data_IF_261860264455
#
_entry.id   IF_261860264455
#
_cell.length_a   1.000
_cell.length_b   1.000
_cell.length_c   1.000
_cell.angle_alpha   90.00
_cell.angle_beta   90.00
_cell.angle_gamma   90.00
#
_symmetry.space_group_name_H-M   'P 1'
#
loop_
_entity.id
_entity.type
_entity.pdbx_description
1 polymer ?
#
# COMPACT_ATOMS: atom_id res chain seq x y z
N UNK A 1 11.22 -22.34 -8.90
CA UNK A 1 12.64 -22.04 -9.25
C UNK A 1 12.11 -20.45 -9.64
N UNK A 2 12.71 -19.55 -9.11
CA UNK A 2 12.75 -18.17 -8.75
C UNK A 2 13.64 -17.25 -10.02
N UNK A 3 13.69 -17.61 -11.29
CA UNK A 3 14.46 -17.64 -12.29
C UNK A 3 14.45 -15.81 -12.95
N UNK A 4 13.27 -15.29 -12.34
CA UNK A 4 13.35 -13.97 -12.79
C UNK A 4 13.91 -12.36 -11.67
N UNK A 5 13.84 -13.42 -10.41
CA UNK A 5 14.15 -12.47 -9.20
C UNK A 5 15.54 -11.52 -9.18
N UNK A 6 16.86 -12.21 -9.91
CA UNK A 6 18.27 -11.56 -9.61
C UNK A 6 17.70 -10.69 -11.28
N UNK A 7 17.06 -10.92 -12.02
CA UNK A 7 17.01 -9.56 -13.04
C UNK A 7 16.27 -8.31 -12.50
N UNK A 8 14.97 -8.73 -11.62
CA UNK A 8 14.19 -7.82 -11.02
C UNK A 8 14.86 -6.95 -10.00
N UNK A 9 15.52 -7.61 -9.30
CA UNK A 9 16.09 -7.38 -7.85
C UNK A 9 17.56 -6.65 -8.16
N UNK A 10 17.73 -6.66 -9.60
CA UNK A 10 18.73 -5.54 -9.80
C UNK A 10 18.12 -4.52 -10.25
N UNK A 11 17.13 -4.05 -10.58
CA UNK A 11 16.63 -3.21 -10.60
C UNK A 11 15.53 -2.53 -10.04
N UNK A 12 15.40 -3.07 -9.03
CA UNK A 12 15.00 -2.76 -7.69
C UNK A 12 15.07 -3.56 -6.46
N UNK A 13 15.91 -3.53 -5.57
CA UNK A 13 16.02 -4.46 -4.44
C UNK A 13 15.47 -4.68 -3.77
N UNK A 14 13.98 -4.44 -3.54
CA UNK A 14 13.03 -4.66 -2.90
C UNK A 14 11.96 -5.58 -4.13
N UNK A 15 12.18 -5.69 -5.29
CA UNK A 15 10.75 -6.11 -5.55
C UNK A 15 10.23 -7.49 -5.68
N UNK A 16 11.37 -8.11 -5.13
CA UNK A 16 10.56 -9.79 -4.74
C UNK A 16 9.79 -9.28 -3.34
N UNK A 17 10.73 -8.94 -2.39
CA UNK A 17 9.66 -8.39 -1.04
C UNK A 17 8.32 -7.99 -1.38
N UNK A 18 8.28 -6.94 -2.02
CA UNK A 18 7.06 -5.98 -2.28
C UNK A 18 6.21 -7.03 -3.07
N UNK A 19 6.27 -7.77 -3.97
CA UNK A 19 5.95 -8.85 -4.93
C UNK A 19 5.18 -9.79 -3.74
N UNK A 20 5.77 -10.31 -2.23
CA UNK A 20 5.76 -11.30 -1.90
C UNK A 20 4.64 -10.62 -0.57
N UNK A 21 4.80 -9.77 -0.44
CA UNK A 21 4.10 -8.82 0.88
C UNK A 21 2.73 -8.46 0.26
N UNK A 22 2.14 -8.25 -1.29
CA UNK A 22 1.61 -8.02 -1.88
C UNK A 22 0.92 -9.11 -1.60
N UNK A 23 0.95 -10.33 -2.29
CA UNK A 23 0.47 -11.53 -2.20
C UNK A 23 0.01 -11.70 -1.18
N UNK A 24 0.63 -11.42 -0.04
CA UNK A 24 0.12 -12.21 1.25
C UNK A 24 -0.74 -11.48 1.93
N UNK A 25 -0.47 -9.88 1.61
CA UNK A 25 -2.02 -8.93 2.25
C UNK A 25 -3.17 -9.44 1.23
N UNK A 26 -3.24 -9.77 -0.26
CA UNK A 26 -4.27 -10.35 -0.95
C UNK A 26 -4.98 -11.36 -0.36
N UNK A 27 -4.18 -12.72 -0.33
CA UNK A 27 -4.54 -13.95 0.42
C UNK A 27 -5.15 -13.71 1.89
N UNK A 28 -4.33 -12.70 2.58
CA UNK A 28 -4.88 -12.58 3.90
C UNK A 28 -6.53 -12.26 3.90
N UNK A 29 -6.89 -10.99 3.01
CA UNK A 29 -8.08 -10.54 2.25
C UNK A 29 -9.07 -11.54 2.33
N UNK A 30 -8.82 -12.39 1.06
CA UNK A 30 -9.50 -13.49 0.82
C UNK A 30 -9.87 -14.37 1.99
N UNK A 31 -9.05 -14.80 3.03
CA UNK A 31 -9.50 -15.36 4.04
C UNK A 31 -10.63 -15.27 5.12
N UNK A 32 -10.33 -13.28 4.92
CA UNK A 32 -10.98 -12.44 5.99
C UNK A 32 -12.58 -12.54 5.39
N UNK A 33 -12.06 -12.14 3.85
CA UNK A 33 -13.90 -12.60 3.70
C UNK A 33 -14.40 -13.12 3.88
N UNK A 34 -14.27 -14.55 3.94
CA UNK A 34 -15.61 -15.21 4.55
C UNK A 34 -15.74 -14.61 5.78
N UNK A 35 -15.13 -14.29 6.85
CA UNK A 35 -15.62 -13.94 7.49
C UNK A 35 -16.59 -13.09 7.60
N UNK A 36 -16.27 -11.97 7.60
CA UNK A 36 -16.86 -10.72 6.90
C UNK A 36 -18.30 -11.22 5.98
N UNK A 37 -18.11 -12.27 5.39
CA UNK A 37 -19.29 -12.57 5.18
C UNK A 37 -20.66 -12.82 6.16
N UNK A 38 -19.81 -14.17 6.80
CA UNK A 38 -21.06 -14.62 7.99
C UNK A 38 -21.25 -13.66 9.20
N UNK A 39 -20.44 -12.66 9.61
CA UNK A 39 -20.78 -12.08 10.58
C UNK A 39 -20.40 -10.57 10.96
N UNK A 40 -19.79 -10.44 9.47
CA UNK A 40 -19.54 -8.59 9.07
C UNK A 40 -18.50 -7.96 9.43
N UNK A 41 -18.05 -7.01 8.61
CA UNK A 41 -16.66 -6.54 9.02
C UNK A 41 -16.55 -5.62 10.46
N UNK A 42 -17.62 -5.23 11.14
CA UNK A 42 -17.36 -4.42 12.59
C UNK A 42 -16.38 -5.64 13.43
N UNK A 43 -16.91 -7.00 13.25
CA UNK A 43 -15.89 -8.04 14.05
C UNK A 43 -15.03 -8.56 13.55
N UNK A 44 -13.96 -8.01 13.20
CA UNK A 44 -12.23 -7.87 12.80
C UNK A 44 -11.63 -7.04 13.46
N UNK A 45 -10.59 -7.53 14.05
CA UNK A 45 -9.53 -6.63 15.10
C UNK A 45 -9.21 -5.93 13.97
N UNK A 46 -8.67 -4.53 14.32
CA UNK A 46 -8.10 -3.32 14.04
C UNK A 46 -6.58 -3.59 12.62
N UNK A 47 -5.79 -4.78 13.08
CA UNK A 47 -5.02 -4.93 12.04
C UNK A 47 -5.80 -5.92 10.59
N UNK A 48 -6.67 -6.65 11.19
CA UNK A 48 -7.43 -7.37 9.89
C UNK A 48 -8.10 -6.30 9.54
N UNK A 49 -8.71 -4.99 10.23
CA UNK A 49 -9.43 -3.97 9.19
C UNK A 49 -8.63 -3.20 8.04
N UNK A 50 -7.15 -3.07 8.87
CA UNK A 50 -6.07 -2.67 7.76
C UNK A 50 -5.74 -3.42 6.51
N UNK A 51 -5.79 -4.81 7.23
CA UNK A 51 -5.72 -5.67 5.31
C UNK A 51 -7.15 -5.61 4.43
N UNK A 52 -8.25 -5.54 5.04
CA UNK A 52 -9.30 -5.59 4.03
C UNK A 52 -8.98 -4.52 3.19
N UNK A 53 -8.31 -3.16 3.95
CA UNK A 53 -8.50 -1.92 3.29
C UNK A 53 -7.41 -1.58 2.17
N UNK A 54 -5.79 -2.07 2.64
CA UNK A 54 -4.80 -1.64 1.80
C UNK A 54 -5.24 -2.64 0.57
N UNK A 55 -5.63 -4.33 0.71
CA UNK A 55 -5.83 -5.02 0.01
C UNK A 55 -6.78 -4.62 -0.94
N UNK A 56 -8.01 -4.08 -0.66
CA UNK A 56 -9.01 -2.96 -1.36
C UNK A 56 -8.44 -1.93 -2.32
N UNK A 57 -7.17 -1.46 -2.02
CA UNK A 57 -6.16 -0.53 -2.54
C UNK A 57 -5.92 -0.95 -3.37
N UNK A 58 -5.05 -2.12 -3.39
CA UNK A 58 -3.83 -2.82 -3.55
C UNK A 58 -5.37 -3.67 -5.16
N UNK A 59 -6.29 -3.87 -5.04
CA UNK A 59 -7.28 -4.35 -5.74
C UNK A 59 -7.70 -3.30 -7.07
N UNK A 60 -7.99 -2.07 -6.54
CA UNK A 60 -8.54 -0.56 -7.43
C UNK A 60 -7.68 -0.04 -8.05
N UNK A 61 -6.14 0.66 -7.09
CA UNK A 61 -5.67 1.61 -7.70
C UNK A 61 -4.20 0.88 -8.27
N UNK A 62 -4.12 -0.76 -7.71
CA UNK A 62 -2.76 -1.25 -8.50
C UNK A 62 -3.02 -1.93 -9.46
N UNK A 63 -3.88 -2.83 -9.36
CA UNK A 63 -4.11 -4.06 -9.94
C UNK A 63 -5.17 -3.88 -11.05
N UNK A 64 -6.01 -3.11 -11.15
CA UNK A 64 -6.85 -2.11 -11.96
C UNK A 64 -5.98 -1.43 -12.96
N UNK A 65 -6.56 -1.64 -14.29
CA UNK A 65 -6.00 -0.57 -14.95
C UNK A 65 -6.54 -0.58 -16.24
N UNK A 66 -6.59 0.81 -16.67
CA UNK A 66 -7.58 1.35 -17.43
C UNK A 66 -6.91 1.18 -18.82
N UNK A 67 -6.82 0.79 -19.88
CA UNK A 67 -5.92 0.87 -21.15
C UNK A 67 -6.48 1.76 -21.86
N UNK A 68 -7.38 2.35 -21.62
CA UNK A 68 -7.86 3.75 -22.67
C UNK A 68 -7.06 4.78 -22.06
N UNK A 69 -6.59 5.46 -20.60
CA UNK A 69 -6.25 6.59 -20.17
C UNK A 69 -5.09 6.76 -20.54
N UNK A 70 -4.88 7.89 -20.52
CA UNK A 70 -3.09 8.24 -20.78
C UNK A 70 -2.05 8.81 -19.88
N UNK A 71 -3.17 7.94 -18.17
CA UNK A 71 -1.98 7.79 -17.06
C UNK A 71 -1.54 6.32 -17.07
N UNK A 72 -2.59 5.39 -17.52
CA UNK A 72 -2.78 3.82 -17.06
C UNK A 72 -3.12 2.90 -18.74
N UNK A 73 -2.40 3.85 -19.52
CA UNK A 73 -2.65 2.99 -20.79
C UNK A 73 -0.78 1.96 -20.56
N UNK A 74 0.13 1.61 -19.88
CA UNK A 74 1.08 1.46 -19.77
C UNK A 74 1.77 1.78 -18.34
N UNK A 75 2.53 0.76 -17.53
CA UNK A 75 2.89 1.10 -16.57
C UNK A 75 4.54 0.80 -16.53
N UNK A 76 5.74 2.03 -16.53
CA UNK A 76 6.98 1.48 -16.35
C UNK A 76 7.26 1.09 -15.00
N UNK A 77 8.20 -0.11 -14.98
CA UNK A 77 8.71 -0.77 -13.61
C UNK A 77 8.84 0.06 -12.69
N UNK A 78 9.33 1.13 -12.86
CA UNK A 78 9.68 2.33 -12.02
C UNK A 78 8.87 2.90 -11.04
N UNK A 79 7.11 2.86 -11.96
CA UNK A 79 6.14 3.08 -11.52
C UNK A 79 5.68 2.26 -10.76
N UNK A 80 4.99 0.96 -11.14
CA UNK A 80 4.44 -0.35 -10.41
C UNK A 80 5.56 -0.31 -9.33
N UNK A 81 6.55 -0.27 -8.81
CA UNK A 81 7.63 -0.85 -7.79
C UNK A 81 7.61 0.45 -6.80
N UNK A 82 7.42 1.60 -7.41
CA UNK A 82 6.80 2.88 -6.30
C UNK A 82 5.74 2.94 -5.53
N UNK A 83 4.57 2.99 -6.46
CA UNK A 83 3.35 2.85 -5.89
C UNK A 83 3.11 1.47 -5.00
N UNK A 84 3.75 0.25 -5.34
CA UNK A 84 3.51 -0.86 -4.76
C UNK A 84 4.03 -1.10 -3.20
N UNK A 85 5.63 -0.06 -3.40
CA UNK A 85 6.39 0.15 -1.92
C UNK A 85 5.68 1.07 -1.04
N UNK A 86 4.94 2.13 -1.60
CA UNK A 86 4.27 3.02 -0.94
C UNK A 86 2.54 2.53 0.02
N UNK A 87 2.52 1.88 -0.76
CA UNK A 87 0.85 0.64 -0.33
C UNK A 87 1.50 -0.25 0.33
N UNK A 88 2.64 -0.66 0.61
CA UNK A 88 3.02 -1.82 1.66
C UNK A 88 3.39 -0.97 2.82
N UNK A 89 4.35 0.46 2.74
CA UNK A 89 5.01 1.02 3.87
C UNK A 89 3.40 1.86 4.60
N UNK A 90 2.67 1.75 3.90
CA UNK A 90 1.00 2.61 4.51
C UNK A 90 0.89 1.28 5.16
N UNK A 91 0.76 0.10 5.01
CA UNK A 91 0.45 -1.34 5.94
C UNK A 91 1.34 -1.84 6.80
N UNK A 92 2.73 -1.49 7.07
CA UNK A 92 3.40 -2.08 7.62
C UNK A 92 3.42 -0.93 8.91
N UNK A 93 3.59 0.38 8.34
CA UNK A 93 3.68 1.24 9.59
C UNK A 93 2.16 1.64 10.28
N UNK A 94 0.98 1.01 9.53
CA UNK A 94 -0.43 0.78 10.00
C UNK A 94 -0.34 -0.15 11.24
N UNK A 95 0.15 -1.41 10.67
CA UNK A 95 0.15 -2.49 11.61
C UNK A 95 1.07 -2.24 12.62
N UNK A 96 1.78 -1.58 12.51
CA UNK A 96 2.99 -1.01 13.68
C UNK A 96 2.58 -0.47 14.82
N UNK A 97 1.82 1.09 14.57
CA UNK A 97 0.95 1.47 15.37
C UNK A 97 -0.38 1.00 16.26
N UNK A 98 -1.05 0.05 15.64
CA UNK A 98 -2.02 -0.51 16.05
C UNK A 98 -1.18 -1.44 17.18
N UNK A 99 -0.07 -2.20 16.78
CA UNK A 99 0.67 -3.37 17.63
C UNK A 99 1.39 -2.52 19.00
N UNK A 100 2.07 -1.14 18.78
CA UNK A 100 2.42 -0.62 19.41
C UNK A 100 1.71 0.17 20.42
N UNK A 101 0.18 0.29 20.07
CA UNK A 101 -0.54 0.97 20.95
C UNK A 101 -0.68 0.78 21.82
N UNK A 102 -1.28 1.55 23.00
CA UNK A 102 -1.42 0.91 24.68
C UNK A 102 -2.87 0.53 24.57
N UNK A 103 -2.48 -0.49 25.80
CA UNK A 103 -4.16 -0.75 25.83
C UNK A 103 -5.48 0.09 25.96
N UNK A 104 -5.01 1.24 26.68
CA UNK A 104 -5.98 2.38 27.40
C UNK A 104 -5.91 3.01 26.39
N UNK A 105 -5.40 3.02 25.23
CA UNK A 105 -5.70 4.49 24.08
C UNK A 105 -4.95 3.74 22.87
N UNK A 106 -5.88 2.38 21.94
CA UNK A 106 -5.59 1.48 21.33
C UNK A 106 -6.06 2.45 20.06
N UNK A 107 -4.43 2.50 19.05
CA UNK A 107 -5.06 3.03 17.78
C UNK A 107 -5.83 2.05 16.59
N UNK A 108 -6.96 3.01 16.33
CA UNK A 108 -8.05 2.22 15.22
C UNK A 108 -7.35 2.49 14.40
N UNK A 109 -8.03 1.69 13.18
CA UNK A 109 -7.89 2.07 11.47
C UNK A 109 -8.62 3.73 10.95
N UNK A 110 -9.64 3.58 11.79
CA UNK A 110 -10.53 4.74 11.41
C UNK A 110 -9.59 6.05 11.75
N UNK A 111 -9.04 5.75 12.84
CA UNK A 111 -8.47 6.66 13.32
C UNK A 111 -7.24 6.97 12.23
N UNK A 112 -6.39 6.06 12.10
CA UNK A 112 -5.51 6.28 11.18
C UNK A 112 -6.25 6.63 9.51
N UNK A 113 -6.94 6.29 9.53
CA UNK A 113 -7.66 6.80 8.09
C UNK A 113 -8.17 7.99 7.81
N UNK A 114 -8.95 8.75 9.17
CA UNK A 114 -8.89 9.95 9.08
C UNK A 114 -7.79 11.08 9.42
N UNK A 115 -7.11 10.68 10.12
CA UNK A 115 -5.68 11.50 10.20
C UNK A 115 -4.70 11.48 9.02
N UNK A 116 -4.83 10.33 8.42
CA UNK A 116 -3.67 10.52 7.66
C UNK A 116 -4.49 10.61 6.01
N UNK A 117 -5.54 10.80 5.99
CA UNK A 117 -6.42 11.21 4.90
C UNK A 117 -5.62 11.34 3.85
N UNK A 118 -4.88 12.48 3.96
CA UNK A 118 -4.29 13.10 2.42
C UNK A 118 -3.36 12.51 1.61
N UNK A 119 -2.35 11.46 3.09
CA UNK A 119 -1.44 10.95 2.58
C UNK A 119 -2.32 9.48 1.68
N UNK A 120 -3.03 9.11 2.38
CA UNK A 120 -3.87 7.69 1.64
C UNK A 120 -4.94 8.19 0.24
N UNK A 121 -5.04 8.94 0.78
CA UNK A 121 -5.58 10.39 -1.14
C UNK A 121 -4.00 10.17 -2.20
N UNK A 122 -3.25 10.88 -1.49
CA UNK A 122 -2.21 10.90 -2.57
C UNK A 122 -1.27 9.41 -3.12
N UNK A 123 -1.27 8.53 -1.90
CA UNK A 123 -0.98 6.79 -2.09
C UNK A 123 -2.30 6.18 -3.80
N UNK A 124 -3.30 6.77 -3.60
CA UNK A 124 -4.25 6.23 -4.25
C UNK A 124 -4.63 6.62 -5.74
N UNK A 125 -4.17 7.92 -5.52
CA UNK A 125 -3.82 8.81 -6.96
C UNK A 125 -2.57 8.69 -7.79
N UNK A 126 -1.32 7.76 -7.08
CA UNK A 126 -0.50 7.55 -7.79
C UNK A 126 -0.45 6.89 -8.98
N UNK A 127 -1.66 6.05 -9.31
CA UNK A 127 -2.26 5.39 -10.53
C UNK A 127 -1.97 6.65 -11.69
N UNK A 128 -2.70 7.86 -11.36
CA UNK A 128 -2.90 8.81 -12.29
C UNK A 128 -1.35 9.44 -12.60
N UNK A 129 -0.07 8.98 -12.32
CA UNK A 129 1.07 9.36 -12.90
C UNK A 129 1.05 8.93 -14.02
N UNK A 130 1.69 9.86 -15.08
CA UNK A 130 1.95 9.70 -16.37
C UNK A 130 3.22 8.92 -16.43
N UNK A 131 3.11 7.83 -17.61
CA UNK A 131 4.18 6.74 -17.73
C UNK A 131 5.16 7.29 -18.60
N UNK A 132 5.13 8.16 -19.45
CA UNK A 132 6.03 8.85 -19.61
C UNK A 132 7.06 9.90 -18.94
N UNK A 133 6.63 10.29 -18.06
CA UNK A 133 7.72 11.29 -16.95
C UNK A 133 9.13 10.42 -16.87
N UNK A 134 10.46 11.70 -16.98
CA UNK A 134 11.66 10.82 -16.98
C UNK A 134 11.77 9.98 -15.27
N UNK A 135 12.67 9.20 -15.10
CA UNK A 135 12.50 7.78 -14.46
C UNK A 135 12.76 8.66 -13.45
N UNK A 136 14.09 9.40 -13.17
CA UNK A 136 14.54 10.19 -12.11
C UNK A 136 12.92 10.70 -11.46
N UNK A 137 12.54 11.69 -12.00
CA UNK A 137 10.95 12.22 -11.45
C UNK A 137 10.74 11.05 -11.13
N UNK A 138 10.12 9.86 -11.59
CA UNK A 138 9.52 9.13 -10.69
C UNK A 138 9.95 8.74 -9.24
N UNK A 139 11.20 8.34 -9.34
CA UNK A 139 12.13 7.73 -8.13
C UNK A 139 11.55 9.01 -7.36
N UNK A 140 11.86 10.23 -7.68
CA UNK A 140 12.11 11.37 -7.19
C UNK A 140 10.68 11.82 -6.19
N UNK A 141 9.23 11.23 -7.02
CA UNK A 141 8.57 11.89 -6.63
C UNK A 141 8.31 10.24 -5.58
N UNK A 142 8.05 9.39 -5.65
CA UNK A 142 8.32 8.43 -4.89
C UNK A 142 8.66 7.84 -3.75
N UNK A 143 9.99 8.65 -3.61
CA UNK A 143 10.83 8.98 -2.29
C UNK A 143 9.84 9.64 -1.36
N UNK A 144 9.65 11.04 -1.78
CA UNK A 144 8.92 12.50 -1.36
C UNK A 144 8.01 11.24 -1.06
N UNK A 145 7.08 10.90 -1.53
CA UNK A 145 5.62 10.35 -1.01
C UNK A 145 5.96 9.28 0.13
N UNK A 146 6.99 8.48 -0.05
CA UNK A 146 7.69 7.19 1.20
C UNK A 146 7.98 8.72 2.44
N UNK A 147 8.61 9.23 2.43
CA UNK A 147 9.14 10.21 3.30
C UNK A 147 7.86 10.95 4.09
N UNK A 148 7.22 11.11 2.97
CA UNK A 148 5.66 12.11 4.02
C UNK A 148 5.04 11.18 4.60
N UNK A 149 5.08 9.97 4.29
CA UNK A 149 3.99 8.87 4.83
C UNK A 149 4.90 8.46 6.25
N UNK A 150 6.35 8.35 6.52
CA UNK A 150 6.67 8.00 7.32
C UNK A 150 6.60 9.34 8.39
N UNK A 151 6.30 10.93 7.82
CA UNK A 151 6.45 11.45 8.34
C UNK A 151 4.74 11.77 9.02
N UNK A 152 3.74 11.59 8.74
CA UNK A 152 2.44 11.46 8.80
C UNK A 152 2.46 10.40 10.24
N UNK A 153 3.17 9.29 10.03
CA UNK A 153 2.72 8.17 11.46
C UNK A 153 3.77 8.63 12.29
N UNK A 154 4.60 9.46 12.12
CA UNK A 154 5.78 10.01 13.51
C UNK A 154 4.65 11.10 13.82
N UNK A 155 3.78 11.82 13.64
CA UNK A 155 2.98 12.56 13.90
C UNK A 155 2.01 12.56 14.50
N UNK A 156 1.52 11.12 13.98
CA UNK A 156 0.40 10.14 14.93
C UNK A 156 0.41 9.58 16.09
N UNK A 157 1.86 9.54 16.31
CA UNK A 157 2.34 8.46 17.78
C UNK A 157 3.05 9.28 18.27
N UNK A 158 2.80 11.21 18.13
CA UNK A 158 3.42 12.14 19.41
C UNK A 158 2.07 12.48 19.81
#
# INVERSE_FOLDING_TARGET
MRVLEPFFNKLDPDYSNLRTKCQEILQKEDNLQEIVQLVGKESLSEDQKVVMEVAKIIREDFLQQNAFSDYDFTCPLVKSVGMLRSIILLHNLSQKVIADSPPDARVTWAQIKVSLNPVIQKIIQTKFQLPKQPEDQMRGFFKNLDDEIEAAFQSLSD
#
